data_IF_744966020786
#
_entry.id   IF_744966020786
#
_cell.length_a   1.000
_cell.length_b   1.000
_cell.length_c   1.000
_cell.angle_alpha   90.00
_cell.angle_beta   90.00
_cell.angle_gamma   90.00
#
_symmetry.space_group_name_H-M   'P 1'
#
loop_
_entity.id
_entity.type
_entity.pdbx_description
1 polymer ?
#
# COMPACT_ATOMS: atom_id res chain seq x y z
N UNK A 1 21.29 0.75 -44.28
CA UNK A 1 20.31 1.73 -43.56
C UNK A 1 19.20 0.35 -43.36
N UNK A 2 19.65 -0.09 -41.79
CA UNK A 2 18.57 -0.93 -41.02
C UNK A 2 17.55 0.00 -39.84
N UNK A 3 16.68 -0.04 -40.18
CA UNK A 3 15.69 0.34 -39.16
C UNK A 3 16.17 0.31 -37.57
N UNK A 4 16.65 -0.14 -36.59
CA UNK A 4 16.19 -0.85 -35.41
C UNK A 4 15.03 -0.64 -34.56
N UNK A 5 13.86 -1.30 -35.06
CA UNK A 5 12.33 -0.93 -33.72
C UNK A 5 12.93 -1.76 -32.49
N UNK A 6 13.74 -1.23 -31.70
CA UNK A 6 13.45 -1.72 -30.79
C UNK A 6 12.66 -1.52 -29.74
N UNK A 7 12.38 -2.54 -29.08
CA UNK A 7 10.62 -2.68 -28.53
C UNK A 7 10.91 -2.43 -27.33
N UNK A 8 10.11 -1.40 -26.89
CA UNK A 8 10.32 -1.14 -24.99
C UNK A 8 9.58 -2.79 -24.56
N UNK A 9 10.65 -3.51 -24.28
CA UNK A 9 10.25 -4.23 -22.91
C UNK A 9 10.52 -3.21 -22.13
N UNK A 10 10.03 -2.01 -21.46
CA UNK A 10 10.31 -1.43 -20.12
C UNK A 10 11.25 -2.31 -19.46
N UNK A 11 11.92 -1.81 -19.03
CA UNK A 11 12.77 -2.84 -17.50
C UNK A 11 11.80 -3.00 -16.02
N UNK A 12 11.13 -4.27 -16.64
CA UNK A 12 10.66 -4.89 -15.50
C UNK A 12 11.78 -5.75 -14.65
N UNK A 13 11.95 -4.31 -13.52
CA UNK A 13 12.53 -4.37 -12.67
C UNK A 13 11.46 -5.48 -11.38
N UNK A 14 11.60 -6.71 -11.63
CA UNK A 14 10.76 -7.18 -10.80
C UNK A 14 10.79 -6.47 -9.48
N UNK A 15 9.65 -5.27 -9.49
CA UNK A 15 9.00 -5.09 -8.23
C UNK A 15 7.80 -6.08 -7.70
N UNK A 16 8.46 -7.38 -6.95
CA UNK A 16 7.97 -8.53 -6.68
C UNK A 16 6.31 -8.12 -6.26
N UNK A 17 6.06 -8.36 -7.25
CA UNK A 17 4.42 -8.40 -7.95
C UNK A 17 3.93 -8.68 -6.76
N UNK A 18 3.20 -7.28 -6.03
CA UNK A 18 2.79 -7.58 -4.41
C UNK A 18 1.66 -7.97 -4.19
N UNK A 19 1.57 -9.20 -3.54
CA UNK A 19 0.00 -9.95 -3.46
C UNK A 19 -0.65 -9.13 -2.82
N UNK A 20 -2.36 -8.35 -3.57
CA UNK A 20 -3.06 -8.34 -3.33
C UNK A 20 -3.92 -9.24 -1.65
N UNK A 21 -3.70 -8.54 -0.86
CA UNK A 21 -4.32 -9.78 0.32
C UNK A 21 -6.13 -8.50 0.65
N UNK A 22 -6.77 -9.10 0.80
CA UNK A 22 -8.30 -8.31 1.76
C UNK A 22 -7.72 -7.34 3.12
N UNK A 23 -8.39 -6.76 3.21
CA UNK A 23 -7.83 -5.45 4.20
C UNK A 23 -8.54 -6.02 5.73
N UNK A 24 -8.17 -6.76 6.31
CA UNK A 24 -8.32 -6.94 7.78
C UNK A 24 -8.52 -5.86 8.65
N UNK A 25 -7.76 -4.24 8.65
CA UNK A 25 -7.75 -3.61 9.60
C UNK A 25 -8.72 -3.07 10.03
N UNK A 26 -9.42 -3.00 10.80
CA UNK A 26 -10.99 -2.48 11.43
C UNK A 26 -10.84 -1.30 11.23
N UNK A 27 -9.77 -0.18 11.59
CA UNK A 27 -9.87 1.24 11.04
C UNK A 27 -9.94 1.83 9.72
N UNK A 28 -9.95 0.56 8.87
CA UNK A 28 -9.58 0.80 7.13
C UNK A 28 -10.23 0.33 6.61
N UNK A 29 -11.46 -0.33 7.21
CA UNK A 29 -13.14 -0.63 6.68
C UNK A 29 -13.69 0.16 6.00
N UNK A 30 -13.96 1.62 6.19
CA UNK A 30 -14.86 2.69 5.57
C UNK A 30 -14.19 3.12 4.17
N UNK A 31 -13.01 2.49 3.69
CA UNK A 31 -12.10 2.82 2.26
C UNK A 31 -13.21 2.53 1.03
N UNK A 32 -13.00 3.07 0.03
CA UNK A 32 -13.24 3.06 -1.23
C UNK A 32 -12.50 1.39 -1.93
N UNK A 33 -11.87 0.98 -0.83
CA UNK A 33 -10.86 -0.66 -1.63
C UNK A 33 -10.83 -1.44 -0.35
N UNK A 34 -11.14 -2.56 -0.62
CA UNK A 34 -11.58 -3.74 0.13
C UNK A 34 -9.56 -4.67 0.88
N UNK A 35 -8.95 -4.14 -0.80
CA UNK A 35 -7.70 -4.89 -0.86
C UNK A 35 -6.31 -3.89 -0.55
N UNK A 36 -5.74 -4.39 -0.24
CA UNK A 36 -4.18 -3.41 0.04
C UNK A 36 -2.90 -4.62 -0.30
N UNK A 37 -1.97 -4.34 -1.12
CA UNK A 37 -1.04 -4.91 -1.78
C UNK A 37 0.55 -4.90 -0.65
N UNK A 38 0.49 -5.87 -0.72
CA UNK A 38 1.76 -6.43 0.26
C UNK A 38 3.43 -6.73 -0.58
N UNK A 39 4.54 -5.95 -0.48
CA UNK A 39 4.82 -5.35 0.82
C UNK A 39 3.68 -4.23 0.15
N UNK A 40 2.95 -3.41 1.58
CA UNK A 40 2.72 -1.87 1.04
C UNK A 40 3.36 -0.62 0.73
N UNK A 41 2.89 0.64 0.20
CA UNK A 41 4.14 1.31 0.69
C UNK A 41 4.96 1.69 1.72
N UNK A 42 4.29 1.65 2.99
CA UNK A 42 5.08 1.69 4.14
C UNK A 42 6.07 0.66 4.39
N UNK A 43 6.34 -0.36 3.18
CA UNK A 43 7.23 -1.60 3.18
C UNK A 43 7.18 -2.45 4.42
N UNK A 44 5.52 -2.58 4.72
CA UNK A 44 4.88 -3.41 5.65
C UNK A 44 4.68 -5.28 5.18
N UNK A 45 5.39 -6.12 5.41
CA UNK A 45 5.32 -7.13 4.92
C UNK A 45 3.79 -8.13 5.35
N UNK A 46 3.23 -7.78 6.19
CA UNK A 46 1.60 -7.78 6.61
C UNK A 46 0.98 -7.14 6.85
N UNK A 47 -0.56 -7.43 7.16
CA UNK A 47 -1.30 -6.68 7.31
C UNK A 47 -1.19 -6.33 8.89
N UNK A 48 -1.00 -7.10 9.84
CA UNK A 48 -0.95 -7.08 11.23
C UNK A 48 0.32 -6.15 12.01
N UNK A 49 1.47 -5.76 11.47
CA UNK A 49 2.14 -4.93 11.69
C UNK A 49 1.73 -3.44 11.32
N UNK A 50 1.01 -3.20 9.85
CA UNK A 50 0.27 -1.87 9.49
C UNK A 50 -0.74 -1.81 10.39
N UNK A 51 -1.37 -2.76 10.99
CA UNK A 51 -2.47 -2.68 12.13
C UNK A 51 -2.23 -2.46 13.34
N UNK A 52 -0.84 -2.72 13.74
CA UNK A 52 -0.73 -2.32 14.88
C UNK A 52 -0.34 -0.70 15.02
N UNK A 53 0.16 0.09 13.37
CA UNK A 53 1.03 1.07 13.27
C UNK A 53 -0.30 2.38 13.09
N UNK A 54 -1.08 1.63 12.36
CA UNK A 54 -1.97 2.35 12.08
C UNK A 54 -2.87 2.91 13.39
N UNK A 55 -2.89 1.98 14.32
CA UNK A 55 -4.27 1.97 15.74
C UNK A 55 -3.06 2.82 16.53
N UNK A 56 -1.90 3.04 16.21
CA UNK A 56 -0.92 4.21 17.49
C UNK A 56 -0.91 5.29 16.93
N UNK A 57 -1.08 5.45 15.57
CA UNK A 57 -1.37 6.70 14.98
C UNK A 57 -2.13 7.63 14.88
N UNK A 58 -3.48 6.64 14.68
CA UNK A 58 -5.07 6.73 15.18
C UNK A 58 -4.81 7.82 16.44
N UNK A 59 -4.21 7.04 17.53
CA UNK A 59 -4.68 8.02 18.57
C UNK A 59 -3.86 9.19 19.30
N UNK A 60 -3.31 9.72 17.71
CA UNK A 60 -2.24 10.77 17.72
C UNK A 60 -3.28 12.05 17.08
N UNK A 61 -4.89 11.64 16.90
CA UNK A 61 -5.80 12.83 16.45
C UNK A 61 -5.60 14.05 18.18
N UNK A 62 -4.72 14.66 17.69
CA UNK A 62 -4.56 16.10 18.54
C UNK A 62 -5.95 16.52 18.80
N UNK A 63 -6.11 17.10 19.85
CA UNK A 63 -7.48 17.85 20.37
C UNK A 63 -8.15 18.43 19.50
N UNK A 64 -9.23 17.74 19.33
CA UNK A 64 -10.28 18.67 18.29
C UNK A 64 -10.48 20.20 18.85
N UNK A 65 -9.54 21.00 18.28
CA UNK A 65 -10.35 22.41 18.08
C UNK A 65 -11.53 22.66 17.91
N UNK A 66 -12.49 22.28 18.82
CA UNK A 66 -14.08 23.06 18.69
C UNK A 66 -14.04 24.00 17.94
N UNK A 67 -14.00 24.81 16.72
CA UNK A 67 -14.33 25.70 16.64
C UNK A 67 -16.37 26.02 16.20
#
# INVERSE_FOLDING_TARGET
MSFAAGNDLQNNKEKSVGRCEPIKVGLCKDLPYNETRMPNFMNHTNQEDAGMEVSLKSNKRGPSLID
#
